data_IF_740552944844
#
_entry.id   IF_740552944844
#
_cell.length_a   1.000
_cell.length_b   1.000
_cell.length_c   1.000
_cell.angle_alpha   90.00
_cell.angle_beta   90.00
_cell.angle_gamma   90.00
#
_symmetry.space_group_name_H-M   'P 1'
#
loop_
_entity.id
_entity.type
_entity.pdbx_description
1 polymer ?
#
# COMPACT_ATOMS: atom_id res chain seq x y z
N UNK A 1 -70.33 -6.50 41.48
CA UNK A 1 -70.70 -7.61 41.09
C UNK A 1 -68.99 -9.13 41.90
N UNK A 2 -69.61 -9.57 42.65
CA UNK A 2 -68.52 -11.31 42.28
C UNK A 2 -67.64 -11.38 41.08
N UNK A 3 -66.33 -12.04 41.69
CA UNK A 3 -65.64 -12.85 42.66
C UNK A 3 -64.61 -12.84 42.66
N UNK A 4 -63.95 -13.63 43.66
CA UNK A 4 -62.96 -14.46 44.10
C UNK A 4 -61.87 -14.77 43.24
N UNK A 5 -60.54 -14.56 43.25
CA UNK A 5 -59.89 -15.94 42.78
C UNK A 5 -58.66 -15.93 44.41
N UNK A 6 -58.28 -16.92 45.24
CA UNK A 6 -57.53 -17.07 45.70
C UNK A 6 -55.91 -17.19 45.88
N UNK A 7 -54.97 -17.10 47.01
CA UNK A 7 -54.16 -18.34 47.12
C UNK A 7 -53.06 -17.54 47.59
N UNK A 8 -52.71 -17.73 49.37
CA UNK A 8 -51.60 -17.88 50.07
C UNK A 8 -50.31 -17.66 50.19
N UNK A 9 -50.30 -17.64 51.69
CA UNK A 9 -48.70 -17.63 52.38
C UNK A 9 -47.27 -18.73 51.19
N UNK A 10 -46.01 -17.38 51.83
CA UNK A 10 -44.99 -18.24 52.34
C UNK A 10 -43.69 -17.77 52.46
N UNK A 11 -43.45 -17.18 53.14
CA UNK A 11 -42.24 -17.38 54.28
C UNK A 11 -40.81 -17.41 53.92
N UNK A 12 -40.02 -16.55 54.77
CA UNK A 12 -38.52 -16.64 54.95
C UNK A 12 -37.87 -15.99 53.31
N UNK A 13 -36.67 -15.17 53.23
CA UNK A 13 -35.90 -14.95 54.36
C UNK A 13 -35.08 -13.86 54.14
N UNK A 14 -34.29 -13.00 55.12
CA UNK A 14 -33.41 -11.71 54.32
C UNK A 14 -32.55 -12.24 53.45
N UNK A 15 -32.20 -10.64 52.73
CA UNK A 15 -31.28 -11.08 51.26
C UNK A 15 -29.77 -10.93 52.20
N UNK A 16 -28.91 -11.61 52.16
CA UNK A 16 -27.96 -11.75 52.97
C UNK A 16 -27.01 -11.09 51.67
N UNK A 17 -26.02 -9.99 52.43
CA UNK A 17 -25.18 -9.32 51.46
C UNK A 17 -24.48 -9.91 50.59
N UNK A 18 -25.03 -10.07 49.51
CA UNK A 18 -23.99 -10.65 48.51
C UNK A 18 -22.63 -9.65 48.24
N UNK A 19 -21.63 -9.93 49.02
CA UNK A 19 -20.20 -9.83 48.34
C UNK A 19 -20.21 -8.94 47.24
N UNK A 20 -19.16 -7.92 47.23
CA UNK A 20 -18.82 -7.22 45.84
C UNK A 20 -17.79 -8.43 45.40
N UNK A 21 -18.57 -8.66 44.02
CA UNK A 21 -17.59 -9.15 43.20
C UNK A 21 -16.42 -8.31 42.26
N UNK A 22 -15.58 -8.13 43.31
CA UNK A 22 -14.45 -7.70 42.26
C UNK A 22 -14.25 -8.47 41.53
N UNK A 23 -14.73 -8.52 39.90
CA UNK A 23 -14.47 -9.01 39.08
C UNK A 23 -13.39 -8.44 38.57
N UNK A 24 -11.97 -9.46 39.05
CA UNK A 24 -10.78 -9.33 38.45
C UNK A 24 -10.76 -8.43 37.00
N UNK A 25 -9.92 -7.58 36.78
CA UNK A 25 -10.29 -7.40 35.26
C UNK A 25 -9.36 -8.77 34.43
N UNK A 26 -10.05 -9.51 34.32
CA UNK A 26 -9.69 -11.02 33.46
C UNK A 26 -8.78 -10.39 31.89
N UNK A 27 -7.18 -10.19 32.05
CA UNK A 27 -6.25 -9.98 31.23
C UNK A 27 -6.23 -11.12 30.16
N UNK A 28 -7.24 -11.18 29.72
CA UNK A 28 -7.58 -12.21 28.31
C UNK A 28 -6.58 -11.88 27.10
N UNK A 29 -5.67 -12.33 27.24
CA UNK A 29 -4.54 -12.09 25.77
C UNK A 29 -5.71 -12.44 24.78
N UNK A 30 -5.92 -11.60 24.05
CA UNK A 30 -6.57 -11.55 22.98
C UNK A 30 -5.93 -12.54 21.58
N UNK A 31 -6.80 -13.37 20.77
CA UNK A 31 -6.13 -14.77 20.05
C UNK A 31 -5.17 -14.22 19.19
N UNK A 32 -4.38 -14.54 19.02
CA UNK A 32 -3.82 -13.99 17.58
C UNK A 32 -4.85 -13.66 16.17
N UNK A 33 -5.52 -14.07 16.15
CA UNK A 33 -6.65 -14.21 15.01
C UNK A 33 -7.30 -12.68 14.96
N UNK A 34 -7.69 -12.25 16.41
CA UNK A 34 -8.48 -11.60 16.89
C UNK A 34 -7.51 -9.83 16.55
N UNK A 35 -6.10 -9.86 17.37
CA UNK A 35 -5.34 -9.05 16.83
C UNK A 35 -4.87 -8.78 15.09
N UNK A 36 -4.86 -9.82 14.58
CA UNK A 36 -5.39 -9.76 13.34
C UNK A 36 -6.05 -8.92 12.58
N UNK A 37 -7.48 -9.75 12.81
CA UNK A 37 -8.45 -8.73 12.01
C UNK A 37 -8.80 -7.72 12.54
N UNK A 38 -8.11 -7.19 13.82
CA UNK A 38 -7.95 -5.56 14.04
C UNK A 38 -6.81 -4.74 13.41
N UNK A 39 -6.02 -5.68 13.36
CA UNK A 39 -4.65 -4.95 12.81
C UNK A 39 -5.10 -4.50 10.83
N UNK A 40 -6.17 -5.54 10.10
CA UNK A 40 -6.83 -5.48 8.89
C UNK A 40 -8.48 -4.79 8.88
N UNK A 41 -8.51 -4.48 9.78
CA UNK A 41 -10.12 -3.21 10.18
C UNK A 41 -9.94 -2.39 9.30
N UNK A 42 -8.67 -1.65 9.45
CA UNK A 42 -8.73 0.21 8.65
C UNK A 42 -8.80 -0.38 7.05
N UNK A 43 -8.01 -1.86 6.63
CA UNK A 43 -8.23 -2.24 5.04
C UNK A 43 -9.49 -2.03 4.81
N UNK A 44 -9.76 -1.32 3.58
CA UNK A 44 -10.98 -1.55 2.71
C UNK A 44 -10.92 -2.05 1.68
N UNK A 45 -11.81 -2.38 1.01
CA UNK A 45 -11.88 -2.88 -0.35
C UNK A 45 -12.51 -1.86 -1.19
N UNK A 46 -12.09 -1.71 -2.53
CA UNK A 46 -12.31 -0.84 -3.25
C UNK A 46 -11.74 0.57 -3.35
N UNK A 47 -10.32 0.27 -2.06
CA UNK A 47 -9.95 1.15 -1.41
C UNK A 47 -8.30 1.38 -2.39
N UNK A 48 -7.75 2.10 -2.63
CA UNK A 48 -5.92 2.41 -2.85
C UNK A 48 -5.18 2.76 -1.51
N UNK A 49 -4.18 1.85 -1.78
CA UNK A 49 -3.13 1.69 -0.56
C UNK A 49 -1.91 2.44 -1.18
N UNK A 50 -1.03 2.63 -0.38
CA UNK A 50 0.41 2.90 -0.80
C UNK A 50 1.18 2.04 0.11
N UNK A 51 2.24 1.42 -0.78
CA UNK A 51 3.04 -0.13 -0.37
C UNK A 51 4.24 0.82 0.39
N UNK A 52 4.82 0.05 1.46
CA UNK A 52 6.04 0.30 1.97
C UNK A 52 6.76 -1.06 1.26
N UNK A 53 7.65 -0.76 0.60
CA UNK A 53 8.62 -1.61 -0.13
C UNK A 53 9.66 -2.47 0.71
N UNK A 54 9.97 -1.88 1.77
CA UNK A 54 10.93 -2.01 3.14
C UNK A 54 10.32 -3.42 3.97
N UNK A 55 8.86 -3.48 3.85
CA UNK A 55 8.19 -4.87 4.21
C UNK A 55 7.71 -5.97 3.46
N UNK A 56 7.72 -5.69 2.17
CA UNK A 56 7.51 -6.79 1.05
C UNK A 56 8.75 -7.85 1.02
N UNK A 57 8.18 -8.83 1.16
CA UNK A 57 9.69 -10.02 1.54
C UNK A 57 10.20 -9.99 0.22
N UNK A 58 11.58 -9.87 -0.03
CA UNK A 58 12.15 -9.69 -1.02
C UNK A 58 12.36 -11.21 -1.98
N UNK A 59 12.25 -12.09 -1.45
CA UNK A 59 12.30 -13.50 -2.21
C UNK A 59 11.05 -13.95 -2.66
N UNK A 60 9.91 -13.67 -1.66
CA UNK A 60 8.59 -14.18 -2.18
C UNK A 60 7.90 -13.43 -3.50
N UNK A 61 7.97 -12.35 -3.30
CA UNK A 61 7.18 -11.53 -3.53
C UNK A 61 7.32 -10.69 -5.71
N UNK A 62 6.43 -11.42 -6.34
CA UNK A 62 6.53 -10.71 -7.60
C UNK A 62 7.53 -9.76 -8.25
N UNK A 63 7.98 -9.40 -9.26
CA UNK A 63 8.96 -8.59 -9.49
C UNK A 63 7.79 -7.19 -9.82
N UNK A 64 6.93 -7.77 -10.89
CA UNK A 64 5.70 -6.70 -10.85
C UNK A 64 5.38 -6.03 -9.95
N UNK A 65 4.97 -6.46 -8.71
CA UNK A 65 4.66 -6.22 -7.47
C UNK A 65 5.60 -5.02 -6.81
N UNK A 66 6.91 -5.50 -6.49
CA UNK A 66 8.15 -4.58 -6.22
C UNK A 66 8.07 -3.30 -7.33
N UNK A 67 7.64 -2.99 -8.46
CA UNK A 67 7.60 -2.47 -9.42
C UNK A 67 6.70 -1.33 -9.09
N UNK A 68 5.54 -1.69 -8.62
CA UNK A 68 4.25 -0.65 -8.24
C UNK A 68 4.43 0.01 -6.74
N UNK A 69 4.12 1.27 -6.83
CA UNK A 69 3.82 1.87 -5.04
C UNK A 69 2.41 1.63 -4.51
N UNK A 70 1.32 2.00 -5.59
CA UNK A 70 0.32 2.03 -5.07
C UNK A 70 -0.48 0.80 -5.80
N UNK A 71 -2.00 0.28 -4.74
CA UNK A 71 -2.40 -1.44 -5.16
C UNK A 71 -3.76 -0.38 -5.26
N UNK A 72 -4.65 -1.29 -5.53
CA UNK A 72 -6.09 -1.44 -4.52
C UNK A 72 -6.59 -2.51 -4.06
N UNK A 73 -7.04 -2.53 -3.32
CA UNK A 73 -7.57 -3.49 -2.43
C UNK A 73 -8.89 -4.48 -2.85
N UNK A 74 -8.88 -5.57 -3.29
CA UNK A 74 -10.05 -6.11 -4.75
C UNK A 74 -10.93 -6.91 -3.94
N UNK A 75 -10.43 -7.71 -3.13
CA UNK A 75 -10.93 -8.50 -2.31
C UNK A 75 -10.74 -8.74 -0.67
N UNK A 76 -10.90 -8.66 0.38
CA UNK A 76 -10.64 -9.08 2.09
C UNK A 76 -11.41 -10.17 2.45
N UNK A 77 -10.62 -11.40 2.82
CA UNK A 77 -10.55 -12.36 3.33
C UNK A 77 -10.28 -12.07 5.13
N UNK A 78 -10.45 -12.78 5.72
CA UNK A 78 -10.45 -13.63 7.28
C UNK A 78 -8.56 -13.11 7.25
N UNK A 79 -8.03 -13.69 6.49
CA UNK A 79 -6.45 -14.08 6.53
C UNK A 79 -5.84 -13.64 5.80
N UNK A 80 -6.17 -13.44 4.53
CA UNK A 80 -6.24 -13.17 2.91
C UNK A 80 -6.42 -11.99 2.51
N UNK A 81 -5.45 -11.08 1.84
CA UNK A 81 -6.07 -9.73 0.82
C UNK A 81 -5.65 -10.29 -0.42
N UNK A 82 -6.79 -9.65 -0.92
CA UNK A 82 -6.36 -9.68 -2.79
C UNK A 82 -5.87 -8.39 -3.54
N UNK A 83 -5.19 -7.58 -4.10
CA UNK A 83 -4.71 -6.67 -4.12
C UNK A 83 -4.71 -6.80 -6.01
N UNK A 84 -5.07 -6.07 -6.55
CA UNK A 84 -5.13 -5.23 -8.03
C UNK A 84 -4.13 -4.53 -7.91
N UNK A 85 -3.25 -4.32 -9.31
CA UNK A 85 -2.02 -2.99 -9.94
C UNK A 85 -2.33 -2.98 -11.47
N UNK A 86 -2.03 -2.11 -11.83
CA UNK A 86 -1.40 -1.46 -13.17
C UNK A 86 -0.28 -2.13 -13.40
N UNK A 87 -0.46 -2.85 -14.79
CA UNK A 87 0.92 -3.17 -15.32
C UNK A 87 1.98 -2.02 -16.06
N UNK A 88 3.26 -2.52 -15.67
CA UNK A 88 3.96 -1.43 -16.46
C UNK A 88 3.67 -1.03 -17.88
N UNK A 89 3.54 -1.83 -18.83
CA UNK A 89 2.52 -2.03 -19.96
C UNK A 89 1.29 -0.78 -19.62
N UNK A 90 0.70 -1.33 -19.24
CA UNK A 90 -0.72 -0.30 -18.92
C UNK A 90 -0.32 1.05 -18.42
N UNK A 91 0.69 1.31 -17.31
CA UNK A 91 0.76 2.39 -16.95
C UNK A 91 1.50 3.17 -18.36
N UNK A 92 2.41 2.92 -18.93
CA UNK A 92 3.30 3.57 -20.02
C UNK A 92 2.13 3.83 -20.96
N UNK A 93 1.54 2.89 -21.38
CA UNK A 93 0.65 3.44 -22.51
C UNK A 93 -0.22 4.23 -22.20
N UNK A 94 -0.91 4.25 -20.45
CA UNK A 94 -1.82 5.43 -20.46
C UNK A 94 -1.43 6.44 -19.74
N UNK A 95 -0.03 6.76 -19.61
CA UNK A 95 0.54 8.14 -19.40
C UNK A 95 1.27 8.57 -21.14
N UNK A 96 2.13 7.71 -21.96
CA UNK A 96 2.34 8.11 -23.03
C UNK A 96 0.88 9.07 -24.03
N UNK A 97 0.02 7.62 -23.96
CA UNK A 97 -1.12 8.06 -25.00
C UNK A 97 -2.06 9.30 -24.33
N UNK A 98 -2.42 9.47 -23.14
CA UNK A 98 -3.00 10.73 -22.13
C UNK A 98 -2.52 11.99 -22.79
N UNK A 99 -1.13 11.95 -23.52
CA UNK A 99 -0.10 12.99 -24.11
C UNK A 99 -1.16 13.34 -25.32
N UNK A 100 -1.44 12.19 -25.99
CA UNK A 100 -2.25 12.55 -27.33
C UNK A 100 -3.54 12.88 -27.74
N UNK A 101 -3.96 11.98 -26.70
CA UNK A 101 -5.76 11.68 -26.73
C UNK A 101 -6.23 12.86 -25.65
N UNK A 102 -7.20 13.75 -26.14
CA UNK A 102 -8.24 14.32 -25.10
C UNK A 102 -7.98 13.52 -23.88
N UNK A 103 -7.63 13.57 -22.49
CA UNK A 103 -7.57 12.83 -21.29
C UNK A 103 -8.96 12.99 -21.08
N UNK A 104 -9.46 11.38 -20.96
CA UNK A 104 -10.77 11.25 -20.82
C UNK A 104 -10.45 11.70 -18.99
N UNK A 105 -11.41 12.55 -18.60
CA UNK A 105 -10.78 13.04 -17.50
C UNK A 105 -11.32 12.00 -16.24
N UNK A 106 -10.36 11.55 -15.43
CA UNK A 106 -10.76 10.26 -14.63
C UNK A 106 -10.29 8.74 -14.95
N UNK A 107 -9.95 8.74 -15.65
CA UNK A 107 -9.23 7.22 -16.12
C UNK A 107 -8.30 7.19 -15.61
N UNK A 108 -8.19 6.19 -14.69
CA UNK A 108 -7.37 4.99 -14.06
C UNK A 108 -6.26 4.26 -14.82
N UNK A 109 -5.02 3.76 -14.42
CA UNK A 109 -4.54 2.57 -15.52
C UNK A 109 -5.50 1.33 -15.57
N UNK A 110 -5.48 0.92 -16.32
CA UNK A 110 -5.70 -0.40 -16.17
C UNK A 110 -5.53 -1.64 -15.13
N UNK A 111 -6.25 -2.07 -14.25
CA UNK A 111 -5.23 -3.09 -13.36
C UNK A 111 -5.70 -4.21 -13.75
N UNK A 112 -4.84 -5.08 -14.52
CA UNK A 112 -4.68 -5.80 -14.70
C UNK A 112 -4.04 -6.91 -14.08
N UNK A 113 -3.50 -6.65 -13.09
CA UNK A 113 -2.52 -7.97 -11.96
C UNK A 113 -3.58 -7.75 -10.84
N UNK A 114 -3.15 -9.40 -10.83
CA UNK A 114 -3.48 -9.84 -9.52
C UNK A 114 -2.16 -10.34 -8.34
N UNK A 115 -2.84 -9.93 -7.38
CA UNK A 115 -1.45 -10.62 -5.77
C UNK A 115 -2.14 -11.00 -4.78
N UNK A 116 -2.18 -12.08 -4.16
CA UNK A 116 -3.08 -12.39 -3.12
C UNK A 116 -1.70 -12.81 -1.98
N UNK A 117 -1.81 -12.18 -1.01
CA UNK A 117 -1.10 -11.75 0.52
C UNK A 117 -2.01 -12.19 1.67
N UNK A 118 -0.96 -12.97 2.81
CA UNK A 118 -1.59 -13.06 3.86
C UNK A 118 -1.74 -11.28 4.23
N UNK A 119 -2.56 -11.84 5.52
CA UNK A 119 -3.43 -10.29 6.09
C UNK A 119 -2.38 -10.03 7.13
N UNK A 120 -1.47 -10.54 7.32
CA UNK A 120 -0.34 -9.79 8.32
C UNK A 120 0.38 -9.41 7.44
N UNK A 121 1.13 -9.51 5.87
CA UNK A 121 1.92 -8.97 5.37
C UNK A 121 1.22 -7.69 4.84
N UNK A 122 -0.17 -7.83 4.85
CA UNK A 122 -1.02 -6.73 4.00
C UNK A 122 -1.16 -5.84 5.16
N UNK A 123 -1.42 -6.09 6.55
CA UNK A 123 -1.27 -4.41 7.87
C UNK A 123 -0.27 -3.97 7.74
N UNK A 124 1.18 -4.59 7.56
CA UNK A 124 2.37 -4.04 7.33
C UNK A 124 2.62 -3.14 5.93
N UNK A 125 2.55 -3.68 4.82
CA UNK A 125 3.09 -3.08 3.98
C UNK A 125 1.91 -2.26 3.31
N UNK A 126 0.57 -2.29 3.39
CA UNK A 126 -0.51 -1.14 2.93
C UNK A 126 -0.84 -0.27 4.10
N UNK A 127 0.69 0.66 4.51
CA UNK A 127 0.63 2.07 5.44
C UNK A 127 -0.38 2.84 5.38
N UNK A 128 -0.19 3.64 4.25
CA UNK A 128 -1.37 4.54 3.59
C UNK A 128 -2.20 4.43 2.87
N UNK A 129 -3.62 4.81 2.99
CA UNK A 129 -4.84 4.85 2.18
C UNK A 129 -4.86 6.16 1.55
N UNK A 130 -4.92 6.16 0.15
CA UNK A 130 -4.94 7.26 -0.88
C UNK A 130 -6.19 7.68 -0.93
N UNK A 131 -6.80 9.04 -0.81
CA UNK A 131 -7.88 9.19 -1.16
C UNK A 131 -8.18 9.51 -2.53
N UNK A 132 -10.15 9.17 -2.82
CA UNK A 132 -9.88 8.87 -4.78
C UNK A 132 -9.86 10.32 -4.98
N UNK A 133 -9.84 11.37 -4.26
CA UNK A 133 -9.45 12.31 -4.75
C UNK A 133 -7.83 12.51 -5.26
N UNK A 134 -7.01 11.98 -5.01
CA UNK A 134 -5.61 12.57 -5.01
C UNK A 134 -5.13 11.46 -5.92
N UNK A 135 -5.67 9.85 -6.17
CA UNK A 135 -5.89 9.20 -7.03
C UNK A 135 -6.49 9.90 -8.38
N UNK A 136 -7.59 10.09 -8.54
CA UNK A 136 -8.14 11.19 -10.03
C UNK A 136 -7.13 12.75 -10.18
N UNK A 137 -6.30 13.06 -9.40
CA UNK A 137 -4.96 14.00 -9.19
C UNK A 137 -4.03 13.89 -10.01
N UNK A 138 -3.72 12.54 -9.39
CA UNK A 138 -2.25 12.20 -9.62
C UNK A 138 -2.67 10.63 -10.35
N UNK A 139 -3.33 10.04 -11.08
CA UNK A 139 -3.46 8.96 -11.76
C UNK A 139 -2.49 9.01 -13.05
N UNK A 140 -1.62 10.13 -13.94
CA UNK A 140 -1.30 10.30 -14.84
C UNK A 140 0.23 10.91 -14.81
N UNK A 141 0.18 10.19 -13.34
CA UNK A 141 1.88 10.44 -13.23
C UNK A 141 2.82 9.35 -12.90
N UNK A 142 3.69 8.59 -13.25
CA UNK A 142 4.19 7.75 -13.41
C UNK A 142 4.85 7.27 -11.97
N UNK A 143 5.60 8.70 -11.53
CA UNK A 143 6.10 8.37 -9.86
C UNK A 143 5.30 7.86 -9.19
N UNK A 144 3.80 8.27 -9.27
CA UNK A 144 2.67 7.88 -8.38
C UNK A 144 2.49 6.79 -8.24
N UNK A 145 2.37 5.98 -9.47
CA UNK A 145 1.95 4.56 -9.32
C UNK A 145 3.36 3.52 -9.47
N UNK A 146 4.45 3.92 -10.10
CA UNK A 146 6.21 3.02 -9.97
C UNK A 146 6.60 3.11 -8.81
N UNK A 147 7.22 2.11 -8.40
CA UNK A 147 8.22 2.47 -7.16
C UNK A 147 9.45 3.05 -7.85
N UNK A 148 10.25 3.95 -7.47
CA UNK A 148 11.21 4.60 -7.92
C UNK A 148 12.42 3.41 -7.23
N UNK A 149 12.89 2.51 -8.50
CA UNK A 149 14.04 1.76 -8.26
C UNK A 149 15.12 2.13 -7.15
N UNK A 150 15.17 2.11 -5.60
CA UNK A 150 16.09 2.54 -4.70
C UNK A 150 17.38 1.85 -5.28
N UNK A 151 18.24 3.13 -5.51
CA UNK A 151 19.53 3.44 -6.21
C UNK A 151 20.64 2.41 -5.67
N UNK A 152 20.29 1.27 -4.76
CA UNK A 152 20.68 0.38 -4.00
C UNK A 152 21.40 -0.87 -5.31
N UNK A 153 20.84 -0.65 -6.31
CA UNK A 153 21.63 -1.27 -7.52
C UNK A 153 21.39 -0.75 -8.56
N UNK A 154 22.36 0.34 -8.69
CA UNK A 154 22.58 1.05 -9.79
C UNK A 154 24.19 0.65 -9.90
N UNK A 155 24.68 -0.28 -9.86
CA UNK A 155 26.40 -1.27 -9.84
C UNK A 155 26.47 -2.20 -10.88
N UNK A 156 25.40 -2.13 -12.03
CA UNK A 156 25.77 -3.35 -12.85
C UNK A 156 25.80 -3.03 -14.22
N UNK A 157 25.56 -1.76 -14.92
CA UNK A 157 25.51 -1.94 -16.46
C UNK A 157 26.51 -0.67 -16.92
N UNK A 158 27.87 -0.83 -17.22
CA UNK A 158 28.37 -0.20 -18.19
C UNK A 158 28.99 1.17 -17.61
N UNK A 159 30.19 1.30 -17.08
CA UNK A 159 31.57 2.34 -16.98
C UNK A 159 31.61 2.31 -18.13
N UNK A 160 31.81 3.59 -19.54
CA UNK A 160 32.79 3.70 -20.40
C UNK A 160 32.04 4.97 -21.29
N UNK A 161 33.53 5.60 -21.58
CA UNK A 161 33.47 7.34 -21.16
C UNK A 161 33.18 8.59 -21.85
N UNK A 162 32.84 9.57 -21.14
CA UNK A 162 32.96 11.01 -22.37
C UNK A 162 33.98 11.17 -22.55
N UNK A 163 33.25 11.75 -23.71
CA UNK A 163 34.90 12.57 -24.72
C UNK A 163 34.99 13.61 -24.26
N UNK A 164 36.14 14.34 -23.64
CA UNK A 164 36.54 15.72 -23.21
C UNK A 164 36.88 15.89 -24.61
N UNK A 165 36.48 17.60 -24.92
CA UNK A 165 37.25 18.06 -26.01
C UNK A 165 37.09 19.46 -24.94
N UNK A 166 38.17 19.59 -24.65
CA UNK A 166 38.81 21.00 -23.72
C UNK A 166 40.17 21.06 -24.32
N UNK A 167 40.19 22.87 -24.65
CA UNK A 167 40.86 22.81 -26.20
C UNK A 167 42.19 23.10 -25.70
N UNK A 168 43.31 23.48 -26.62
CA UNK A 168 44.17 24.53 -26.38
C UNK A 168 44.85 25.49 -27.83
N UNK A 169 44.43 26.47 -28.24
CA UNK A 169 45.66 27.04 -28.57
C UNK A 169 46.78 27.28 -28.70
N UNK A 170 47.82 27.59 -29.09
CA UNK A 170 48.83 28.64 -29.15
C UNK A 170 49.45 29.32 -30.05
N UNK A 171 49.51 30.25 -29.68
CA UNK A 171 49.62 31.70 -30.59
C UNK A 171 51.44 31.81 -30.96
N UNK A 172 51.64 31.71 -32.04
CA UNK A 172 53.12 33.17 -32.59
C UNK A 172 54.01 32.17 -32.15
N UNK A 173 55.21 32.62 -33.34
CA UNK A 173 56.43 33.30 -33.66
C UNK A 173 57.15 32.55 -34.57
N UNK A 174 57.56 34.07 -35.52
CA UNK A 174 58.21 34.32 -36.60
C UNK A 174 59.31 32.94 -36.53
N UNK A 175 60.31 32.64 -38.08
CA UNK A 175 60.81 33.16 -38.78
C UNK A 175 61.72 32.71 -39.63
N UNK A 176 61.91 33.27 -40.91
CA UNK A 176 62.91 33.09 -42.55
C UNK A 176 63.07 31.53 -42.47
N UNK A 177 63.26 31.39 -43.90
CA UNK A 177 64.24 31.63 -44.71
C UNK A 177 63.90 31.37 -46.56
N UNK A 178 64.17 31.62 -47.22
CA UNK A 178 64.32 31.87 -49.02
C UNK A 178 65.17 30.89 -49.47
N UNK A 179 64.46 30.20 -50.29
CA UNK A 179 65.08 29.93 -52.03
C UNK A 179 64.14 29.06 -52.49
#
# INVERSE_FOLDING_TARGET
>A
MMKYLEKKQEQNKAPSPCLPRHALPTTATPSPICLLLEAIDHIKVGSYYEMDHSKLPPRTTPEQLKAVRVVMVSEKGALKVALRFPSIHSLHTHITEGGYAKPLAKQIPALNEKYVMPAEMASEVLYRRIPPQEIADRSNIWSFWAATPSATNSQRISSSPSPAVSGSVPAQARAFTEL
#
